data_IF_184520555497
#
_entry.id   IF_184520555497
#
_cell.length_a   1.000
_cell.length_b   1.000
_cell.length_c   1.000
_cell.angle_alpha   90.00
_cell.angle_beta   90.00
_cell.angle_gamma   90.00
#
_symmetry.space_group_name_H-M   'P 1'
#
loop_
_entity.id
_entity.type
_entity.pdbx_description
1 polymer ?
#
# COMPACT_ATOMS: atom_id res chain seq x y z
N UNK A 1 14.54 -20.57 -19.20
CA UNK A 1 13.01 -21.08 -18.62
C UNK A 1 12.50 -19.71 -17.80
N UNK A 2 10.97 -19.64 -17.81
CA UNK A 2 10.48 -18.44 -17.35
C UNK A 2 9.95 -18.78 -16.18
N UNK A 3 9.53 -18.40 -15.08
CA UNK A 3 8.87 -18.53 -13.40
C UNK A 3 8.59 -17.21 -13.06
N UNK A 4 7.52 -16.70 -13.16
CA UNK A 4 6.80 -15.94 -12.53
C UNK A 4 5.55 -16.19 -11.63
N UNK A 5 5.79 -15.66 -9.99
CA UNK A 5 4.71 -15.74 -9.36
C UNK A 5 4.26 -14.55 -9.15
N UNK A 6 3.15 -13.90 -9.11
CA UNK A 6 2.48 -12.55 -8.60
C UNK A 6 1.00 -13.42 -7.83
N UNK A 7 1.31 -12.82 -6.59
CA UNK A 7 -0.17 -13.00 -5.62
C UNK A 7 -0.41 -11.17 -5.41
N UNK A 8 -2.42 -11.71 -5.40
CA UNK A 8 -2.59 -10.28 -5.21
C UNK A 8 -3.66 -10.82 -4.20
N UNK A 9 -3.84 -9.72 -3.27
CA UNK A 9 -4.58 -9.97 -2.14
C UNK A 9 -5.62 -8.31 -2.02
N UNK A 10 -6.95 -8.64 -2.13
CA UNK A 10 -7.98 -7.16 -1.99
C UNK A 10 -8.22 -6.65 -0.52
N UNK A 11 -7.71 -5.59 -0.59
CA UNK A 11 -7.43 -4.76 0.59
C UNK A 11 -8.63 -3.69 0.63
N UNK A 12 -9.81 -3.69 0.75
CA UNK A 12 -10.63 -2.64 0.25
C UNK A 12 -10.29 -1.35 1.36
N UNK A 13 -10.74 -0.37 1.10
CA UNK A 13 -10.56 1.11 1.91
C UNK A 13 -8.99 1.19 2.12
N UNK A 14 -8.35 0.23 1.94
CA UNK A 14 -6.65 0.98 2.49
C UNK A 14 -6.26 2.03 1.85
N UNK A 15 -6.40 2.82 0.99
CA UNK A 15 -6.49 4.28 0.74
C UNK A 15 -7.24 5.24 1.53
N UNK A 16 -8.12 4.86 1.93
CA UNK A 16 -8.70 5.79 3.45
C UNK A 16 -8.18 5.43 4.68
N UNK A 17 -7.66 4.70 5.13
CA UNK A 17 -6.73 4.23 5.96
C UNK A 17 -5.40 5.19 5.56
N UNK A 18 -4.46 5.11 4.52
CA UNK A 18 -3.75 5.70 4.61
C UNK A 18 -3.99 7.07 4.75
N UNK A 19 -5.05 7.82 4.45
CA UNK A 19 -5.53 8.94 4.14
C UNK A 19 -5.61 9.53 6.11
N UNK A 20 -6.07 8.91 6.56
CA UNK A 20 -6.18 9.32 7.83
C UNK A 20 -5.41 9.13 8.46
N UNK A 21 -4.19 8.10 8.64
CA UNK A 21 -3.17 8.42 8.83
C UNK A 21 -1.91 9.77 8.63
N UNK A 22 -2.24 9.56 7.28
CA UNK A 22 -1.27 11.28 7.12
C UNK A 22 -2.30 12.07 7.67
N UNK A 23 -3.24 11.94 7.30
CA UNK A 23 -4.44 13.61 8.10
C UNK A 23 -3.71 13.83 9.80
N UNK A 24 -3.57 12.68 10.50
CA UNK A 24 -3.21 13.06 11.59
C UNK A 24 -1.23 13.23 11.57
N UNK A 25 -0.62 12.99 10.60
CA UNK A 25 0.99 13.83 10.52
C UNK A 25 0.56 14.73 10.16
N UNK A 26 2.10 15.86 11.07
CA UNK A 26 2.30 17.32 11.15
C UNK A 26 2.61 17.70 9.59
N UNK A 27 3.86 16.44 9.23
CA UNK A 27 4.62 17.44 7.69
C UNK A 27 3.28 17.18 6.70
N UNK A 28 3.30 18.43 5.85
CA UNK A 28 2.99 18.47 4.52
C UNK A 28 3.30 17.38 3.64
N UNK A 29 1.93 17.09 2.76
CA UNK A 29 1.85 15.63 1.54
C UNK A 29 3.45 15.93 1.03
N UNK A 30 3.51 17.00 0.53
CA UNK A 30 4.98 16.94 -0.91
C UNK A 30 5.92 16.28 0.31
N UNK A 31 6.32 16.88 1.38
CA UNK A 31 7.23 16.42 1.92
C UNK A 31 7.29 14.61 2.24
N UNK A 32 5.89 14.16 2.86
CA UNK A 32 6.07 12.97 3.20
C UNK A 32 6.32 11.89 1.80
N UNK A 33 5.23 12.43 0.38
CA UNK A 33 5.71 11.73 -1.16
C UNK A 33 7.22 11.75 -1.21
N UNK A 34 7.78 12.59 -0.73
CA UNK A 34 9.20 12.70 -1.39
C UNK A 34 10.02 11.99 -0.19
N UNK A 35 9.44 11.43 0.84
CA UNK A 35 10.11 10.77 1.51
C UNK A 35 10.02 9.47 0.87
N UNK A 36 8.67 9.17 0.68
CA UNK A 36 8.64 7.46 0.36
C UNK A 36 9.04 7.74 -1.00
N UNK A 37 9.61 8.28 -2.03
CA UNK A 37 10.08 8.63 -3.19
C UNK A 37 9.22 8.29 -4.41
N UNK A 38 8.15 9.13 -3.99
CA UNK A 38 7.36 9.26 -4.95
C UNK A 38 6.90 10.95 -5.32
N UNK A 39 5.96 10.84 -6.16
CA UNK A 39 5.42 12.55 -6.28
C UNK A 39 3.99 12.18 -5.63
N UNK A 40 3.58 13.59 -5.58
CA UNK A 40 2.10 13.92 -4.66
C UNK A 40 0.93 13.82 -5.82
N UNK A 41 0.66 13.18 -6.91
CA UNK A 41 -0.19 13.11 -7.55
C UNK A 41 -0.09 11.16 -7.39
N UNK A 42 0.91 10.39 -7.05
CA UNK A 42 1.20 9.23 -7.11
C UNK A 42 0.57 8.62 -6.20
N UNK A 43 0.74 9.64 -4.84
CA UNK A 43 0.02 9.33 -3.52
C UNK A 43 -1.25 9.41 -3.31
N UNK A 44 -1.99 10.66 -3.53
CA UNK A 44 -3.24 10.96 -4.03
C UNK A 44 -3.88 9.51 -4.80
N UNK A 45 -3.63 9.02 -5.74
CA UNK A 45 -3.89 7.90 -6.26
C UNK A 45 -3.99 6.41 -5.76
N UNK A 46 -2.67 6.80 -4.86
CA UNK A 46 -3.28 5.72 -3.49
C UNK A 46 -4.46 5.96 -2.22
N UNK A 47 -4.47 7.25 -2.56
CA UNK A 47 -5.17 7.48 -1.21
C UNK A 47 -6.94 7.38 -1.98
N UNK A 48 -7.02 7.39 -3.27
CA UNK A 48 -8.12 7.31 -4.05
C UNK A 48 -8.39 5.94 -4.66
N UNK A 49 -7.60 5.16 -4.19
CA UNK A 49 -7.84 3.66 -4.79
C UNK A 49 -7.92 3.81 -6.59
N UNK A 50 -7.59 4.44 -6.82
CA UNK A 50 -7.24 4.60 -8.49
C UNK A 50 -6.33 3.68 -9.08
N UNK A 51 -5.21 3.28 -8.61
CA UNK A 51 -4.66 2.21 -9.13
C UNK A 51 -5.25 0.75 -9.12
N UNK A 52 -5.15 0.01 -9.84
CA UNK A 52 -5.29 -1.27 -10.57
C UNK A 52 -4.51 -2.35 -9.18
N UNK A 53 -3.53 -2.14 -8.45
CA UNK A 53 -2.76 -2.49 -7.83
C UNK A 53 -1.50 -1.72 -7.14
N UNK A 54 -1.44 -1.51 -5.94
CA UNK A 54 -0.54 -1.22 -5.27
C UNK A 54 0.70 -1.98 -4.86
N UNK A 55 2.04 -2.03 -5.28
CA UNK A 55 3.35 -2.85 -5.21
C UNK A 55 3.22 -2.72 -3.56
N UNK A 56 3.66 -3.83 -3.03
CA UNK A 56 4.20 -3.96 -1.62
C UNK A 56 4.57 -3.13 -0.71
N UNK A 57 5.90 -3.02 -1.94
CA UNK A 57 7.12 -2.38 -1.45
C UNK A 57 6.74 -0.84 -1.56
N UNK A 58 5.49 -0.49 -2.28
CA UNK A 58 5.25 0.94 -2.66
C UNK A 58 4.71 1.23 -0.76
N UNK A 59 3.51 0.20 -1.08
CA UNK A 59 2.99 0.13 0.46
C UNK A 59 3.75 0.24 1.68
N UNK A 60 5.08 -0.79 1.85
CA UNK A 60 5.96 -0.32 3.09
C UNK A 60 6.59 0.53 3.12
N UNK A 61 6.65 1.55 1.90
CA UNK A 61 7.35 2.88 1.89
C UNK A 61 6.15 4.09 2.53
N UNK A 62 5.12 3.80 2.62
CA UNK A 62 4.31 4.65 3.02
C UNK A 62 4.16 4.74 4.58
N UNK A 63 4.06 3.14 4.95
CA UNK A 63 4.05 2.79 6.14
C UNK A 63 5.20 3.32 7.24
N UNK A 64 6.30 3.26 6.51
CA UNK A 64 7.82 3.60 6.84
C UNK A 64 7.91 4.79 7.24
N UNK A 65 6.93 5.56 6.14
CA UNK A 65 7.24 7.28 6.30
C UNK A 65 6.15 7.63 7.31
N UNK A 66 5.14 7.10 6.99
CA UNK A 66 3.63 7.60 8.41
C UNK A 66 4.09 6.81 9.25
N UNK A 67 4.75 5.87 9.93
CA UNK A 67 5.15 5.09 11.45
C UNK A 67 4.26 4.39 11.61
N UNK A 68 3.18 3.50 10.97
CA UNK A 68 2.22 2.65 10.80
C UNK A 68 2.12 1.55 10.05
N UNK A 69 1.55 0.24 10.60
CA UNK A 69 1.47 -0.89 9.74
C UNK A 69 0.21 -0.71 9.59
N UNK A 70 -0.56 -1.42 8.07
CA UNK A 70 -1.87 -1.50 7.74
C UNK A 70 -2.06 -2.61 7.89
N UNK A 71 -1.49 -3.73 8.22
CA UNK A 71 -1.55 -5.10 8.82
C UNK A 71 -1.83 -5.62 6.74
N UNK A 72 -0.98 -5.58 6.17
CA UNK A 72 -0.85 -5.91 4.58
C UNK A 72 -0.11 -7.04 5.18
N UNK A 73 -0.34 -8.43 4.53
CA UNK A 73 0.65 -9.77 4.78
C UNK A 73 0.16 -10.56 3.50
N UNK A 74 1.20 -11.15 2.72
CA UNK A 74 1.29 -12.45 2.17
C UNK A 74 2.10 -13.24 2.97
N UNK A 75 1.29 -14.38 3.22
CA UNK A 75 1.57 -15.68 3.32
C UNK A 75 1.79 -16.24 2.57
N UNK A 76 3.11 -16.95 2.37
CA UNK A 76 3.68 -17.63 1.64
C UNK A 76 3.36 -19.17 1.14
N UNK A 77 1.84 -19.50 2.14
CA UNK A 77 1.62 -20.73 2.10
C UNK A 77 -0.25 -20.65 1.90
N UNK A 78 -0.58 -19.36 1.78
CA UNK A 78 -2.06 -19.46 1.57
C UNK A 78 -2.84 -20.02 0.26
N UNK A 79 -2.12 -21.01 -0.32
CA UNK A 79 -2.78 -21.69 -1.59
C UNK A 79 -2.93 -22.96 -1.09
N UNK A 80 -3.97 -23.02 0.11
CA UNK A 80 -4.99 -24.24 0.32
C UNK A 80 -6.16 -23.50 1.47
N UNK A 81 -7.40 -22.77 0.88
CA UNK A 81 -8.05 -22.87 0.94
C UNK A 81 -9.50 -22.28 0.22
N UNK A 82 -9.98 -23.31 -0.45
CA UNK A 82 -11.75 -22.91 -1.04
C UNK A 82 -11.83 -24.54 -1.36
N UNK A 83 -12.39 -25.50 -1.46
CA UNK A 83 -13.05 -26.87 -1.81
C UNK A 83 -14.28 -26.50 -1.06
N UNK A 84 -15.37 -26.15 -0.92
CA UNK A 84 -16.95 -26.74 -0.14
C UNK A 84 -17.36 -26.27 -1.41
#
# INVERSE_FOLDING_TARGET
>A
MKVEKRIQKEVPGLGEKIRRARKVDKRPLIELAALAGMSTPNWYAIENEEMKTLPLATLRKVEAVLGVTFGVEFDEDEDEEEQE
#
